data_IF_170171941259
#
_entry.id   IF_170171941259
#
_cell.length_a   1.000
_cell.length_b   1.000
_cell.length_c   1.000
_cell.angle_alpha   90.00
_cell.angle_beta   90.00
_cell.angle_gamma   90.00
#
_symmetry.space_group_name_H-M   'P 1'
#
loop_
_entity.id
_entity.type
_entity.pdbx_description
1 polymer ?
#
# COMPACT_ATOMS: atom_id res chain seq x y z
N UNK A 1 -2.80 -13.32 -1.75
CA UNK A 1 -2.59 -12.22 -2.34
C UNK A 1 -1.64 -11.07 -1.76
N UNK A 2 -0.75 -10.76 -2.16
CA UNK A 2 0.36 -9.87 -1.31
C UNK A 2 0.27 -8.13 -1.46
N UNK A 3 0.62 -7.59 0.09
CA UNK A 3 0.34 -6.14 0.49
C UNK A 3 1.77 -5.89 0.76
N UNK A 4 2.44 -4.47 0.29
CA UNK A 4 3.62 -4.41 0.91
C UNK A 4 3.38 -3.01 1.27
N UNK A 5 4.25 -2.57 2.54
CA UNK A 5 4.26 -1.82 3.27
C UNK A 5 6.01 -0.79 3.49
N UNK A 6 6.15 -0.39 2.37
CA UNK A 6 7.52 0.70 2.59
C UNK A 6 7.86 1.30 3.82
N UNK A 7 6.86 1.99 4.26
CA UNK A 7 7.41 2.84 5.34
C UNK A 7 6.93 2.19 7.13
N UNK A 8 6.11 0.92 6.42
CA UNK A 8 6.33 0.19 8.09
C UNK A 8 6.67 -0.85 7.47
N UNK A 9 7.82 -1.46 7.61
CA UNK A 9 8.33 -2.46 8.03
C UNK A 9 7.66 -3.61 8.40
N UNK A 10 7.58 -3.47 9.51
CA UNK A 10 7.05 -4.36 10.39
C UNK A 10 5.39 -4.17 11.08
N UNK A 11 4.69 -3.41 10.03
CA UNK A 11 3.65 -2.73 10.69
C UNK A 11 2.56 -4.01 10.80
N UNK A 12 1.86 -3.80 11.88
CA UNK A 12 0.73 -4.74 12.50
C UNK A 12 -1.01 -4.31 12.49
N UNK A 13 -1.62 -4.66 11.92
CA UNK A 13 -2.89 -4.40 11.85
C UNK A 13 -3.30 -5.40 12.66
N UNK A 14 -3.82 -5.02 13.64
CA UNK A 14 -4.50 -6.01 15.08
C UNK A 14 -6.01 -6.67 14.66
N UNK A 15 -6.55 -5.19 14.11
CA UNK A 15 -7.98 -5.54 14.04
C UNK A 15 -8.14 -6.79 12.88
N UNK A 16 -7.06 -6.71 11.75
CA UNK A 16 -7.30 -7.66 10.20
C UNK A 16 -6.70 -9.02 10.99
N UNK A 17 -5.50 -8.68 11.78
CA UNK A 17 -4.54 -10.03 12.47
C UNK A 17 -3.20 -10.29 11.07
N UNK A 18 -3.01 -8.94 10.52
CA UNK A 18 -2.24 -9.07 9.74
C UNK A 18 -1.09 -8.38 10.28
N UNK A 19 -0.10 -8.71 9.82
CA UNK A 19 1.51 -9.18 10.22
C UNK A 19 2.13 -8.58 8.69
N UNK A 20 3.00 -7.51 8.65
CA UNK A 20 4.30 -7.33 7.60
C UNK A 20 5.08 -7.53 7.98
N UNK A 21 6.20 -8.50 7.07
CA UNK A 21 7.30 -8.55 8.00
C UNK A 21 8.34 -8.69 6.42
N UNK A 22 9.15 -7.41 6.76
CA UNK A 22 10.13 -7.21 5.94
C UNK A 22 9.55 -6.36 4.69
N UNK A 23 8.18 -5.58 4.98
CA UNK A 23 7.31 -4.70 4.51
C UNK A 23 6.46 -5.10 3.73
N UNK A 24 6.23 -6.68 3.76
CA UNK A 24 5.33 -7.51 3.10
C UNK A 24 4.19 -8.22 4.07
N UNK A 25 3.01 -8.65 3.43
CA UNK A 25 2.22 -9.36 4.26
C UNK A 25 1.39 -10.18 2.96
N UNK A 26 1.11 -11.65 3.26
CA UNK A 26 0.26 -12.19 2.51
C UNK A 26 -0.61 -12.50 3.31
N UNK A 27 -1.68 -12.22 2.20
CA UNK A 27 -3.46 -12.27 2.81
C UNK A 27 -4.08 -13.12 1.85
N UNK A 28 -4.57 -14.15 2.43
CA UNK A 28 -5.77 -15.22 1.22
C UNK A 28 -6.95 -14.50 2.15
N UNK A 29 -7.66 -14.12 3.21
CA UNK A 29 -8.98 -13.68 3.13
C UNK A 29 -8.99 -12.82 2.10
N UNK A 30 -10.45 -12.26 1.75
CA UNK A 30 -10.75 -12.03 1.21
C UNK A 30 -11.65 -10.45 1.46
N UNK A 31 -11.71 -10.74 2.63
CA UNK A 31 -12.28 -9.43 3.83
C UNK A 31 -11.13 -8.75 3.86
N UNK A 32 -10.14 -9.22 4.35
CA UNK A 32 -9.21 -8.53 4.39
C UNK A 32 -8.38 -8.24 3.52
N UNK A 33 -8.50 -8.32 2.37
CA UNK A 33 -7.97 -7.95 1.11
C UNK A 33 -8.74 -6.48 0.88
N UNK A 34 -10.05 -6.29 0.97
CA UNK A 34 -10.84 -5.23 0.73
C UNK A 34 -10.74 -4.45 1.96
N UNK A 35 -10.42 -4.62 2.94
CA UNK A 35 -10.14 -3.56 3.80
C UNK A 35 -8.67 -3.28 4.21
N UNK A 36 -7.44 -3.90 3.44
CA UNK A 36 -6.39 -2.99 3.28
C UNK A 36 -6.22 -2.24 2.59
N UNK A 37 -6.75 -2.29 1.08
CA UNK A 37 -7.63 -2.03 0.25
C UNK A 37 -8.08 -0.23 0.33
N UNK A 38 -8.72 -0.67 1.36
CA UNK A 38 -9.70 0.74 1.68
C UNK A 38 -8.76 1.77 2.80
N UNK A 39 -7.44 1.47 3.18
CA UNK A 39 -6.84 2.03 4.38
C UNK A 39 -6.07 3.43 3.80
N UNK A 40 -5.74 3.90 4.27
CA UNK A 40 -5.20 5.61 4.06
C UNK A 40 -4.18 5.16 3.25
N UNK A 41 -3.95 5.87 2.15
CA UNK A 41 -2.39 5.64 1.40
C UNK A 41 -1.33 6.26 2.52
N UNK A 42 -1.47 7.64 3.39
CA UNK A 42 -0.40 7.43 4.48
C UNK A 42 -0.05 6.03 5.21
N UNK A 43 -1.16 5.60 5.35
CA UNK A 43 -0.22 3.88 6.04
C UNK A 43 0.87 3.16 4.79
N UNK A 44 0.98 3.85 4.15
CA UNK A 44 1.88 2.82 2.55
C UNK A 44 1.49 1.72 2.42
N UNK A 45 0.64 1.14 2.50
CA UNK A 45 0.01 -0.44 2.44
C UNK A 45 -1.03 -0.32 0.79
N UNK A 46 -0.20 -0.83 0.58
CA UNK A 46 -0.81 -1.54 -0.91
C UNK A 46 -0.08 -2.61 -1.59
N UNK A 47 -1.12 -3.15 -2.68
CA UNK A 47 -1.25 -4.85 -3.24
C UNK A 47 0.07 -4.74 -3.87
N UNK A 48 0.76 -5.70 -3.42
CA UNK A 48 1.96 -6.54 -3.94
C UNK A 48 1.84 -6.38 -5.75
N UNK A 49 2.00 -6.06 -6.87
CA UNK A 49 1.49 -6.33 -8.11
C UNK A 49 0.53 -5.73 -8.74
N UNK A 50 -0.12 -4.61 -8.12
CA UNK A 50 -0.61 -3.45 -8.83
C UNK A 50 0.22 -2.58 -9.57
N UNK A 51 0.18 -2.60 -11.04
CA UNK A 51 0.91 -1.64 -12.10
C UNK A 51 0.25 -0.36 -11.06
N UNK A 52 2.07 -0.05 -11.08
CA UNK A 52 2.33 1.48 -10.43
C UNK A 52 1.08 2.47 -11.16
N UNK A 53 -0.11 3.30 -10.86
CA UNK A 53 -0.91 4.16 -11.60
C UNK A 53 0.46 4.70 -12.70
N UNK A 54 0.74 4.36 -13.82
CA UNK A 54 0.93 5.19 -15.03
C UNK A 54 1.12 6.91 -14.26
N UNK A 55 2.42 7.54 -13.89
CA UNK A 55 2.72 8.68 -13.37
C UNK A 55 1.36 9.54 -13.90
N UNK A 56 0.60 10.10 -12.90
CA UNK A 56 -0.26 11.40 -13.28
C UNK A 56 1.43 12.24 -12.40
N UNK A 57 1.90 12.59 -13.61
CA UNK A 57 3.05 13.38 -13.56
C UNK A 57 2.47 14.67 -12.73
N UNK A 58 1.87 15.10 -11.74
CA UNK A 58 2.07 16.47 -10.91
C UNK A 58 3.68 16.68 -10.25
N UNK A 59 3.69 17.13 -11.63
CA UNK A 59 4.85 18.30 -11.48
C UNK A 59 4.28 19.55 -11.51
N UNK A 60 4.00 20.14 -10.03
CA UNK A 60 3.57 21.43 -10.78
C UNK A 60 5.61 22.43 -10.76
N UNK A 61 4.95 23.51 -11.42
CA UNK A 61 6.13 24.51 -11.36
C UNK A 61 7.23 24.14 -12.29
N UNK A 62 7.14 25.12 -13.33
CA UNK A 62 8.29 26.37 -13.80
C UNK A 62 7.97 26.69 -15.31
N UNK A 63 6.62 28.12 -15.68
CA UNK A 63 7.13 28.81 -16.34
C UNK A 63 8.40 29.50 -16.60
N UNK A 64 9.35 29.91 -17.52
CA UNK A 64 8.57 30.49 -19.05
C UNK A 64 9.16 30.31 -20.39
N UNK A 65 8.65 30.82 -21.40
CA UNK A 65 9.06 31.02 -22.91
C UNK A 65 8.60 32.95 -22.87
#
# INVERSE_FOLDING_TARGET
MKFVSPQYPQLVVHDLGVTFVDGEAEVTDKDTIEALRGLPAELGVRAAGGRPPSAVTGKTGKDPA
#
